data_IF_677898334158
#
_entry.id   IF_677898334158
#
_cell.length_a   1.000
_cell.length_b   1.000
_cell.length_c   1.000
_cell.angle_alpha   90.00
_cell.angle_beta   90.00
_cell.angle_gamma   90.00
#
_symmetry.space_group_name_H-M   'P 1'
#
loop_
_entity.id
_entity.type
_entity.pdbx_description
1 polymer ?
#
# COMPACT_ATOMS: atom_id res chain seq x y z
N UNK A 1 16.60 -14.41 0.76
CA UNK A 1 15.21 -14.05 0.63
C UNK A 1 14.94 -13.03 -0.20
N UNK A 2 15.29 -11.88 -0.18
CA UNK A 2 14.97 -10.96 -1.43
C UNK A 2 15.00 -11.62 -2.83
N UNK A 3 16.07 -12.07 -2.85
CA UNK A 3 16.80 -12.64 -4.38
C UNK A 3 15.85 -13.96 -4.26
N UNK A 4 15.42 -14.98 -3.29
CA UNK A 4 14.35 -16.19 -3.79
C UNK A 4 13.13 -16.19 -4.28
N UNK A 5 12.39 -14.64 -3.59
CA UNK A 5 11.57 -14.62 -4.06
C UNK A 5 11.26 -13.86 -5.29
N UNK A 6 12.15 -12.92 -5.94
CA UNK A 6 12.50 -12.71 -7.30
C UNK A 6 12.93 -13.45 -8.50
N UNK A 7 13.59 -14.70 -8.00
CA UNK A 7 14.19 -15.27 -8.28
C UNK A 7 12.93 -16.65 -9.06
N UNK A 8 11.92 -16.74 -8.10
CA UNK A 8 11.09 -17.98 -7.80
C UNK A 8 9.97 -17.58 -9.00
N UNK A 9 9.99 -15.63 -8.72
CA UNK A 9 8.36 -15.18 -9.66
C UNK A 9 8.89 -15.20 -11.27
N UNK A 10 10.67 -15.13 -11.61
CA UNK A 10 11.00 -15.18 -12.86
C UNK A 10 11.60 -16.40 -13.68
N UNK A 11 11.40 -17.21 -12.79
CA UNK A 11 11.78 -18.93 -13.52
C UNK A 11 10.59 -19.57 -13.07
N UNK A 12 9.65 -19.22 -12.40
CA UNK A 12 8.38 -20.08 -12.45
C UNK A 12 7.15 -19.44 -12.94
N UNK A 13 6.95 -18.22 -12.91
CA UNK A 13 5.95 -17.82 -13.41
C UNK A 13 5.43 -17.41 -14.52
N UNK A 14 4.13 -18.50 -15.01
CA UNK A 14 3.67 -17.95 -16.21
C UNK A 14 3.56 -16.53 -16.49
N UNK A 15 3.76 -16.41 -18.03
CA UNK A 15 3.48 -15.31 -19.14
C UNK A 15 2.34 -15.28 -19.47
N UNK A 16 1.07 -14.26 -18.83
CA UNK A 16 -0.26 -14.28 -19.66
C UNK A 16 -0.27 -12.91 -20.10
N UNK A 17 -0.22 -12.45 -21.55
CA UNK A 17 -1.06 -11.49 -22.29
C UNK A 17 -1.91 -10.75 -21.60
N UNK A 18 -2.45 -9.54 -21.05
CA UNK A 18 -3.45 -8.76 -20.61
C UNK A 18 -3.53 -7.40 -21.57
N UNK A 19 -4.55 -6.86 -21.84
CA UNK A 19 -5.42 -5.61 -22.32
C UNK A 19 -3.95 -4.69 -21.83
N UNK A 20 -3.40 -5.04 -20.45
CA UNK A 20 -1.92 -3.85 -19.78
C UNK A 20 -0.85 -4.41 -20.06
N UNK A 21 -0.41 -5.63 -20.94
CA UNK A 21 0.65 -5.90 -21.69
C UNK A 21 0.91 -7.50 -20.66
N UNK A 22 2.07 -7.65 -20.61
CA UNK A 22 2.30 -9.06 -20.26
C UNK A 22 2.24 -9.11 -18.41
N UNK A 23 1.87 -10.14 -18.34
CA UNK A 23 1.95 -9.88 -16.36
C UNK A 23 2.45 -11.63 -16.18
N UNK A 24 3.05 -11.66 -15.07
CA UNK A 24 3.54 -12.77 -14.69
C UNK A 24 2.70 -13.61 -13.51
N UNK A 25 2.34 -14.45 -13.69
CA UNK A 25 1.37 -15.70 -12.71
C UNK A 25 1.74 -16.87 -12.56
N UNK A 26 2.02 -16.67 -10.73
CA UNK A 26 2.14 -17.98 -10.29
C UNK A 26 1.15 -19.05 -10.06
N UNK A 27 1.55 -20.40 -10.07
CA UNK A 27 0.09 -20.92 -10.24
C UNK A 27 0.34 -22.18 -8.75
N UNK A 28 -0.80 -22.96 -8.76
CA UNK A 28 -0.59 -24.12 -7.93
C UNK A 28 -0.01 -24.56 -6.82
N UNK A 29 1.33 -25.14 -6.98
CA UNK A 29 2.07 -25.20 -5.42
C UNK A 29 3.22 -24.32 -5.55
N UNK A 30 3.48 -23.46 -6.83
CA UNK A 30 4.65 -22.10 -7.16
C UNK A 30 4.07 -20.84 -6.38
N UNK A 31 2.37 -20.94 -6.39
CA UNK A 31 1.60 -19.43 -5.59
C UNK A 31 1.38 -19.96 -4.41
N UNK A 32 1.57 -21.10 -3.51
CA UNK A 32 1.67 -21.46 -2.07
C UNK A 32 3.21 -21.74 -1.41
N UNK A 33 4.18 -21.79 -2.52
CA UNK A 33 5.62 -21.74 -2.42
C UNK A 33 5.73 -20.00 -2.06
N UNK A 34 5.02 -19.51 -3.06
CA UNK A 34 5.79 -17.74 -2.62
C UNK A 34 4.81 -17.20 -1.33
N UNK A 35 3.40 -17.72 -1.29
CA UNK A 35 2.61 -17.43 -0.11
C UNK A 35 3.67 -17.66 1.18
N UNK A 36 3.88 -18.81 1.52
CA UNK A 36 5.18 -19.16 2.40
C UNK A 36 6.45 -18.51 2.44
N UNK A 37 6.95 -18.15 1.61
CA UNK A 37 7.47 -16.82 1.98
C UNK A 37 7.45 -15.63 2.31
N UNK A 38 6.30 -15.02 1.54
CA UNK A 38 5.74 -13.51 2.02
C UNK A 38 5.67 -13.99 3.40
N UNK A 39 4.87 -15.37 4.30
CA UNK A 39 4.55 -14.87 5.40
C UNK A 39 5.46 -15.09 6.44
N UNK A 40 6.34 -16.15 5.94
CA UNK A 40 7.54 -16.01 7.14
C UNK A 40 8.36 -14.59 6.72
N UNK A 41 8.86 -13.65 5.58
CA UNK A 41 9.39 -12.44 5.74
C UNK A 41 8.35 -11.43 6.86
N UNK A 42 7.06 -11.25 6.71
CA UNK A 42 5.69 -11.14 7.40
C UNK A 42 6.26 -10.82 8.63
N UNK A 43 6.38 -12.03 9.45
CA UNK A 43 6.91 -12.65 10.58
C UNK A 43 7.80 -11.98 11.21
N UNK A 44 9.15 -12.61 10.14
CA UNK A 44 9.91 -11.67 10.29
C UNK A 44 10.44 -10.07 10.75
N UNK A 45 9.94 -9.54 9.75
CA UNK A 45 9.47 -8.00 9.96
C UNK A 45 9.02 -7.61 11.09
N UNK A 46 7.80 -8.34 11.52
CA UNK A 46 7.10 -7.81 12.76
C UNK A 46 8.03 -8.00 14.19
N UNK A 47 8.56 -9.50 14.37
CA UNK A 47 9.37 -9.76 15.45
C UNK A 47 11.04 -8.97 15.67
N UNK A 48 11.30 -8.51 14.37
CA UNK A 48 12.30 -8.03 14.11
C UNK A 48 12.43 -6.25 14.87
N UNK A 49 10.76 -5.60 14.70
CA UNK A 49 10.63 -3.89 15.36
C UNK A 49 10.53 -4.79 16.76
N UNK A 50 9.67 -6.08 16.97
CA UNK A 50 9.46 -5.84 18.63
C UNK A 50 10.37 -6.33 19.49
N UNK A 51 11.35 -7.03 18.62
CA UNK A 51 12.89 -7.14 19.09
C UNK A 51 13.60 -5.65 19.55
N UNK A 52 13.60 -5.09 18.67
CA UNK A 52 14.48 -3.72 18.25
C UNK A 52 13.92 -2.87 19.39
N UNK A 53 12.46 -2.69 19.65
CA UNK A 53 11.17 -1.98 20.23
C UNK A 53 11.55 -2.00 22.19
N UNK A 54 12.09 -3.57 22.13
CA UNK A 54 12.00 -4.08 23.62
C UNK A 54 13.43 -3.76 24.13
N UNK A 55 14.66 -3.21 23.26
CA UNK A 55 15.45 -3.40 23.65
C UNK A 55 16.16 -2.01 23.76
N UNK A 56 15.32 -1.32 23.04
CA UNK A 56 15.84 0.48 23.28
C UNK A 56 14.65 1.02 24.45
N UNK A 57 13.54 0.61 24.20
CA UNK A 57 12.46 0.90 24.66
C UNK A 57 11.72 1.08 26.23
N UNK A 58 11.52 1.34 26.91
CA UNK A 58 10.44 0.51 28.11
C UNK A 58 8.92 1.27 27.70
N UNK A 59 7.74 0.18 27.29
CA UNK A 59 6.42 0.74 27.24
C UNK A 59 6.13 -0.60 26.58
N UNK A 60 4.41 -0.30 26.31
CA UNK A 60 3.52 -1.46 25.28
C UNK A 60 3.66 -0.93 24.15
N UNK A 61 3.35 -1.98 23.08
CA UNK A 61 3.41 -1.69 21.58
C UNK A 61 1.85 -1.62 21.16
N UNK A 62 1.47 -0.13 20.81
CA UNK A 62 -0.21 -0.10 20.36
C UNK A 62 0.08 -0.56 18.99
N UNK A 63 0.77 -0.69 18.31
CA UNK A 63 0.49 -0.99 16.75
C UNK A 63 1.86 -1.58 16.01
N UNK A 64 1.83 -2.42 15.45
CA UNK A 64 2.89 -3.45 14.85
C UNK A 64 2.62 -4.00 13.31
N UNK A 65 1.42 -3.05 12.69
CA UNK A 65 1.43 -4.09 11.41
C UNK A 65 2.47 -3.91 10.10
N UNK A 66 2.51 -4.22 9.48
CA UNK A 66 2.67 -4.33 8.03
C UNK A 66 1.92 -3.72 7.11
N UNK A 67 2.91 -2.68 6.21
CA UNK A 67 2.09 -2.24 5.86
C UNK A 67 1.74 -2.88 3.57
N UNK A 68 2.99 -3.11 3.82
CA UNK A 68 3.28 -4.32 2.28
C UNK A 68 2.85 -6.03 2.91
N UNK A 69 2.43 -6.43 2.33
CA UNK A 69 2.13 -7.87 3.04
C UNK A 69 0.97 -8.41 2.08
N UNK A 70 1.39 -10.04 1.68
CA UNK A 70 0.11 -10.82 1.49
C UNK A 70 -0.47 -11.55 2.27
N UNK A 71 -1.97 -11.38 2.41
CA UNK A 71 -2.60 -12.09 3.05
C UNK A 71 -3.52 -13.24 2.67
N UNK A 72 -3.32 -13.19 1.72
CA UNK A 72 -3.24 -14.62 0.62
C UNK A 72 -2.99 -14.56 -0.48
N UNK A 73 -3.18 -15.91 -1.26
CA UNK A 73 -2.82 -15.89 -2.83
C UNK A 73 -3.24 -15.18 -3.74
N UNK A 74 -4.85 -14.14 -3.54
CA UNK A 74 -5.04 -13.98 -4.80
C UNK A 74 -4.78 -11.77 -3.83
N UNK A 75 -4.56 -12.06 -2.30
CA UNK A 75 -4.96 -10.46 -1.85
C UNK A 75 -3.28 -9.50 -1.08
N UNK A 76 -2.75 -8.97 -2.21
CA UNK A 76 -2.21 -8.07 -1.48
C UNK A 76 -2.33 -6.46 -0.84
N UNK A 77 -1.43 -6.41 0.26
CA UNK A 77 -1.82 -5.08 0.75
C UNK A 77 -0.05 -4.08 0.56
N UNK A 78 -0.53 -3.24 -0.19
CA UNK A 78 0.56 -2.03 -0.36
C UNK A 78 -0.30 -0.68 -0.57
N UNK A 79 0.72 -0.19 0.87
CA UNK A 79 1.25 0.97 1.23
C UNK A 79 -0.46 1.65 1.95
N UNK A 80 -0.81 0.86 2.78
CA UNK A 80 -1.99 0.72 3.80
C UNK A 80 -1.51 -0.53 4.95
N UNK A 81 -2.97 -0.14 5.91
CA UNK A 81 -2.88 -0.97 6.99
C UNK A 81 -4.49 -1.69 6.79
N UNK A 82 -5.04 -2.79 7.10
CA UNK A 82 -5.72 -3.45 7.08
C UNK A 82 -6.28 -3.67 8.39
N UNK A 83 -7.14 -3.10 9.41
CA UNK A 83 -7.66 -3.01 10.74
C UNK A 83 -8.70 -2.96 11.00
N UNK A 84 -9.19 -3.53 12.31
CA UNK A 84 -10.58 -4.15 12.93
C UNK A 84 -11.00 -2.87 12.84
N UNK A 85 -12.38 -2.71 13.24
CA UNK A 85 -13.31 -1.63 14.37
C UNK A 85 -12.60 -1.08 15.12
N UNK A 86 -12.44 -0.25 15.70
CA UNK A 86 -11.69 0.36 16.89
C UNK A 86 -9.82 0.27 16.84
N UNK A 87 -9.34 -0.74 15.92
CA UNK A 87 -7.82 -1.30 16.33
C UNK A 87 -7.21 -0.14 16.09
N UNK A 88 -5.78 0.60 16.34
CA UNK A 88 -5.43 1.29 16.50
C UNK A 88 -4.43 1.21 15.12
N UNK A 89 -4.25 1.80 14.20
CA UNK A 89 -3.11 2.20 13.22
C UNK A 89 -2.51 3.27 13.24
N UNK A 90 -1.06 3.33 13.00
CA UNK A 90 -0.12 4.17 12.89
C UNK A 90 -0.50 4.99 11.29
N UNK A 91 -0.27 6.53 10.91
CA UNK A 91 0.36 7.15 9.85
C UNK A 91 1.22 7.80 10.08
N UNK A 92 2.45 7.49 9.33
CA UNK A 92 3.77 8.06 9.46
C UNK A 92 3.59 9.09 8.49
N UNK A 93 4.16 10.33 8.35
CA UNK A 93 4.69 11.28 7.81
C UNK A 93 6.03 11.65 8.25
N UNK A 94 7.02 12.50 7.33
CA UNK A 94 8.32 12.60 7.61
C UNK A 94 8.69 13.67 9.10
N UNK A 95 7.89 14.47 9.26
CA UNK A 95 7.79 15.09 10.53
C UNK A 95 6.70 15.11 11.80
N UNK A 96 6.05 13.90 11.15
CA UNK A 96 5.10 13.91 12.46
C UNK A 96 4.17 12.15 11.96
N UNK A 97 3.56 11.91 13.46
CA UNK A 97 2.99 11.15 12.82
C UNK A 97 1.45 10.67 13.45
N UNK A 98 0.22 10.25 12.93
CA UNK A 98 -0.89 10.26 13.87
C UNK A 98 -1.19 9.08 14.60
N UNK A 99 -2.33 8.69 14.97
CA UNK A 99 -2.89 7.56 15.83
C UNK A 99 -4.60 7.55 15.00
N UNK A 100 -4.80 6.34 14.60
CA UNK A 100 -6.22 6.55 13.98
C UNK A 100 -7.04 5.25 15.08
N UNK A 101 -7.72 5.39 14.86
CA UNK A 101 -8.60 4.03 14.99
C UNK A 101 -9.64 3.58 13.60
N UNK A 102 -9.09 2.37 13.19
CA UNK A 102 -10.05 1.74 12.30
C UNK A 102 -11.61 1.83 12.18
N UNK A 103 -12.44 1.53 11.11
CA UNK A 103 -13.60 2.21 11.06
C UNK A 103 -13.92 1.39 9.29
N UNK A 104 -15.21 1.11 9.55
CA UNK A 104 -16.26 0.94 8.64
C UNK A 104 -15.71 1.80 7.67
N UNK A 105 -15.18 1.40 6.43
CA UNK A 105 -14.87 2.44 5.46
C UNK A 105 -14.92 2.17 3.90
N UNK A 106 -15.41 0.79 3.47
CA UNK A 106 -15.90 0.52 2.22
C UNK A 106 -17.55 0.50 2.29
N UNK A 107 -17.97 1.10 1.93
CA UNK A 107 -19.56 1.38 1.76
C UNK A 107 -20.16 0.49 0.19
N UNK A 108 -21.03 0.12 0.36
CA UNK A 108 -21.56 -0.04 -0.86
C UNK A 108 -21.42 0.96 -2.24
N UNK A 109 -21.84 2.11 -1.88
CA UNK A 109 -21.79 3.22 -2.84
C UNK A 109 -20.21 3.62 -2.63
N UNK A 110 -19.36 3.64 -2.21
CA UNK A 110 -17.94 4.06 -2.43
C UNK A 110 -17.27 2.62 -3.23
N UNK A 111 -17.70 1.45 -3.03
CA UNK A 111 -17.20 0.00 -4.11
C UNK A 111 -18.02 0.36 -5.17
N UNK A 112 -19.18 0.77 -5.57
CA UNK A 112 -20.15 1.08 -6.54
C UNK A 112 -19.01 2.34 -7.66
N UNK A 113 -18.66 3.61 -6.60
CA UNK A 113 -18.08 4.17 -7.38
C UNK A 113 -16.63 4.21 -7.94
N UNK A 114 -15.80 3.38 -7.02
CA UNK A 114 -14.76 2.64 -6.78
C UNK A 114 -14.75 1.62 -8.77
N UNK A 115 -15.58 0.69 -8.83
CA UNK A 115 -15.94 0.00 -10.29
C UNK A 115 -16.60 0.23 -10.97
N UNK A 116 -17.27 1.31 -10.88
CA UNK A 116 -18.34 1.84 -12.01
C UNK A 116 -19.39 0.82 -12.66
N UNK A 117 -18.92 1.27 -13.88
CA UNK A 117 -20.24 -0.49 -14.54
C UNK A 117 -19.38 -1.90 -14.93
N UNK A 118 -18.39 -1.82 -13.74
CA UNK A 118 -17.54 -2.78 -14.00
C UNK A 118 -18.08 -4.30 -13.13
N UNK A 119 -18.82 -5.38 -13.70
CA UNK A 119 -19.38 -6.56 -12.73
C UNK A 119 -18.19 -6.74 -11.82
N UNK A 120 -18.27 -6.87 -10.70
CA UNK A 120 -17.81 -7.50 -9.46
C UNK A 120 -18.50 -9.14 -8.99
N UNK A 121 -17.40 -10.14 -8.66
CA UNK A 121 -18.01 -11.20 -8.28
C UNK A 121 -18.72 -10.78 -7.00
N UNK A 122 -19.49 -11.89 -6.35
CA UNK A 122 -20.84 -11.25 -5.64
C UNK A 122 -19.52 -11.66 -4.26
N UNK A 123 -19.10 -12.40 -4.25
CA UNK A 123 -17.68 -12.79 -3.06
C UNK A 123 -17.17 -12.05 -2.99
N UNK A 124 -16.47 -11.19 -3.54
CA UNK A 124 -15.51 -10.45 -3.92
C UNK A 124 -16.20 -9.02 -3.25
N UNK A 125 -17.32 -8.56 -3.55
CA UNK A 125 -18.01 -7.83 -2.91
C UNK A 125 -18.52 -7.66 -1.50
N UNK A 126 -18.81 -8.44 -1.17
CA UNK A 126 -18.81 -9.55 0.42
C UNK A 126 -17.71 -9.18 0.91
N UNK A 127 -16.55 -9.57 0.41
CA UNK A 127 -14.96 -9.46 1.27
C UNK A 127 -14.84 -7.41 1.57
N UNK A 128 -15.23 -7.07 0.14
CA UNK A 128 -14.97 -5.27 0.53
C UNK A 128 -15.89 -5.10 1.47
N UNK A 129 -17.07 -5.19 1.56
CA UNK A 129 -17.85 -4.87 2.64
C UNK A 129 -17.66 -4.86 3.75
N UNK A 130 -16.38 -5.95 4.11
CA UNK A 130 -15.79 -6.40 5.44
C UNK A 130 -15.06 -5.71 5.63
N UNK A 131 -14.16 -4.93 4.72
CA UNK A 131 -12.95 -4.96 4.52
C UNK A 131 -12.30 -3.23 4.87
N UNK A 132 -11.66 -3.11 5.51
CA UNK A 132 -11.19 -1.72 6.58
C UNK A 132 -9.76 -1.35 6.30
N UNK A 133 -9.28 -0.55 5.52
CA UNK A 133 -8.41 -0.19 5.52
C UNK A 133 -7.68 1.35 5.71
N UNK A 134 -6.46 1.56 6.06
CA UNK A 134 -6.83 3.01 6.48
C UNK A 134 -4.73 3.21 5.78
N UNK A 135 -4.13 4.15 5.49
CA UNK A 135 -3.35 4.95 4.86
C UNK A 135 -2.26 4.89 5.61
N UNK A 136 -0.70 4.06 5.70
CA UNK A 136 0.05 4.20 6.54
C UNK A 136 1.12 5.34 6.61
N UNK A 137 0.29 6.30 5.71
CA UNK A 137 1.22 7.46 5.60
C UNK A 137 0.50 8.57 4.34
N UNK A 138 1.71 9.42 4.10
CA UNK A 138 1.21 10.35 3.17
C UNK A 138 1.28 10.02 1.87
N UNK A 139 2.34 8.60 1.42
CA UNK A 139 2.28 8.67 -0.09
C UNK A 139 3.37 9.63 -0.55
N UNK A 140 3.78 9.00 -1.40
CA UNK A 140 4.53 9.72 -2.98
C UNK A 140 3.88 11.36 -3.38
N UNK A 141 4.65 12.03 -3.58
CA UNK A 141 4.08 13.27 -4.90
C UNK A 141 5.01 13.38 -5.56
N UNK A 142 4.56 13.73 -6.74
CA UNK A 142 5.79 13.70 -8.22
C UNK A 142 5.80 15.27 -7.91
N UNK A 143 6.41 15.98 -7.57
CA UNK A 143 6.53 17.58 -7.43
C UNK A 143 6.36 18.34 -9.04
N UNK A 144 5.86 19.45 -9.15
CA UNK A 144 6.04 19.79 -10.05
C UNK A 144 4.45 18.98 -11.47
N UNK A 145 3.86 18.43 -11.07
CA UNK A 145 2.92 17.44 -11.32
C UNK A 145 1.49 17.97 -10.71
N UNK A 146 0.54 17.75 -11.63
CA UNK A 146 -0.58 19.00 -11.27
C UNK A 146 -1.52 16.81 -11.34
N UNK A 147 -1.54 16.54 -12.07
CA UNK A 147 -2.15 15.12 -12.30
C UNK A 147 -1.74 14.29 -13.16
N UNK A 148 -1.90 13.00 -13.02
CA UNK A 148 -2.18 12.03 -14.21
C UNK A 148 -3.28 12.47 -15.34
N UNK A 149 -3.50 12.86 -16.64
CA UNK A 149 -3.98 12.76 -17.44
C UNK A 149 -4.67 11.95 -18.00
N UNK A 150 -3.53 10.42 -18.18
CA UNK A 150 -3.68 9.64 -19.18
C UNK A 150 -2.73 8.39 -18.90
N UNK A 151 -2.81 7.42 -19.01
CA UNK A 151 -2.03 6.52 -19.53
C UNK A 151 -2.54 5.68 -21.08
N UNK A 152 -1.11 5.43 -21.64
CA UNK A 152 -1.39 4.90 -23.01
C UNK A 152 -0.42 3.42 -22.46
N UNK A 153 -1.20 2.26 -22.94
CA UNK A 153 -0.64 0.71 -22.65
C UNK A 153 -0.20 0.88 -24.50
N UNK A 154 0.61 -0.33 -24.48
CA UNK A 154 0.75 -0.33 -25.92
C UNK A 154 1.81 -1.90 -25.75
N UNK A 155 2.37 -2.75 -26.62
CA UNK A 155 2.75 -3.96 -26.44
C UNK A 155 3.80 -4.45 -25.61
N UNK A 156 4.90 -3.48 -26.12
CA UNK A 156 6.10 -3.21 -25.72
C UNK A 156 6.52 -1.98 -24.42
N UNK A 157 5.20 -1.73 -23.76
CA UNK A 157 5.53 -0.28 -22.59
C UNK A 157 4.05 0.55 -22.17
N UNK A 158 4.48 1.30 -22.01
CA UNK A 158 3.49 2.55 -21.61
C UNK A 158 4.03 3.78 -21.55
N UNK A 159 2.88 4.85 -21.39
CA UNK A 159 2.99 6.22 -21.72
C UNK A 159 2.61 6.88 -20.55
N UNK A 160 3.01 7.37 -19.44
CA UNK A 160 2.31 8.11 -18.75
C UNK A 160 2.31 9.78 -19.23
N UNK A 161 0.78 10.50 -19.40
CA UNK A 161 0.90 11.79 -19.68
C UNK A 161 0.63 12.91 -18.59
N UNK A 162 1.25 13.81 -18.02
CA UNK A 162 1.69 14.29 -16.57
C UNK A 162 1.04 15.71 -16.91
N UNK A 163 0.05 16.16 -16.25
CA UNK A 163 -0.38 17.81 -16.32
C UNK A 163 0.89 18.35 -15.03
N UNK A 164 1.77 19.53 -16.37
CA UNK A 164 2.24 19.99 -15.60
C UNK A 164 2.56 21.51 -15.76
N UNK A 165 1.83 22.26 -14.55
CA UNK A 165 1.35 23.74 -15.11
C UNK A 165 0.39 23.82 -16.71
N UNK A 166 1.32 24.72 -16.80
CA UNK A 166 0.68 24.98 -18.91
C UNK A 166 1.24 23.62 -19.41
N UNK A 167 2.22 23.18 -19.09
CA UNK A 167 2.49 21.75 -20.26
C UNK A 167 1.82 20.57 -20.46
N UNK A 168 2.13 19.74 -21.16
CA UNK A 168 2.01 18.18 -20.28
C UNK A 168 3.27 17.23 -20.76
N UNK A 169 3.72 16.75 -19.85
CA UNK A 169 4.87 16.30 -20.22
C UNK A 169 4.37 14.85 -20.04
N UNK A 170 5.48 13.66 -21.43
CA UNK A 170 5.44 12.42 -21.30
C UNK A 170 6.24 11.43 -20.93
N UNK A 171 6.12 10.59 -20.55
CA UNK A 171 7.11 9.92 -19.86
C UNK A 171 6.66 8.18 -20.26
N UNK A 172 7.81 7.39 -20.59
CA UNK A 172 7.58 5.67 -20.52
C UNK A 172 8.06 5.27 -19.08
N UNK A 173 8.87 6.21 -18.26
CA UNK A 173 8.92 5.19 -17.06
C UNK A 173 8.60 6.64 -16.04
N UNK A 174 8.40 6.07 -14.95
CA UNK A 174 8.26 7.17 -13.72
C UNK A 174 9.95 6.87 -12.48
N UNK A 175 10.40 5.67 -13.14
CA UNK A 175 11.68 5.31 -12.03
C UNK A 175 12.36 6.50 -11.47
N UNK A 176 12.75 7.22 -12.23
CA UNK A 176 13.74 8.47 -11.56
C UNK A 176 13.66 9.53 -11.52
N UNK A 177 12.03 9.61 -11.68
CA UNK A 177 11.55 11.16 -10.94
C UNK A 177 11.31 11.63 -9.78
N UNK A 178 11.64 12.45 -10.02
CA UNK A 178 12.07 13.03 -8.42
C UNK A 178 10.60 12.78 -7.76
N UNK A 179 11.06 12.78 -6.68
CA UNK A 179 10.09 12.09 -5.34
C UNK A 179 9.80 12.67 -4.03
N UNK A 180 8.70 13.50 -4.08
CA UNK A 180 8.62 14.17 -2.71
C UNK A 180 7.33 12.87 -1.32
N UNK A 181 7.16 13.55 -0.66
CA UNK A 181 6.60 12.80 0.45
C UNK A 181 5.24 13.92 0.48
N UNK A 182 3.91 13.74 0.77
CA UNK A 182 3.10 14.57 1.28
C UNK A 182 3.02 14.80 2.74
N UNK A 183 3.02 15.80 3.25
CA UNK A 183 2.77 16.00 4.98
C UNK A 183 1.77 16.78 5.23
N UNK A 184 1.16 17.22 4.18
CA UNK A 184 0.05 18.11 4.76
C UNK A 184 -1.45 17.41 4.17
N UNK A 185 -2.67 17.68 4.79
CA UNK A 185 -3.81 17.21 4.06
C UNK A 185 -4.56 15.99 3.81
N UNK A 186 -3.26 15.01 5.31
CA UNK A 186 -3.95 13.39 5.19
C UNK A 186 -4.95 13.35 5.88
N UNK A 187 -4.77 14.16 7.05
CA UNK A 187 -5.87 13.74 8.32
C UNK A 187 -7.34 13.80 7.56
N UNK A 188 -7.28 15.43 6.75
CA UNK A 188 -8.43 15.93 6.35
C UNK A 188 -8.99 15.11 5.66
N UNK A 189 -7.85 14.27 4.34
CA UNK A 189 -8.67 13.46 3.56
C UNK A 189 -9.24 12.17 4.33
N UNK A 190 -8.47 11.71 5.05
CA UNK A 190 -9.00 10.62 6.02
C UNK A 190 -10.25 11.13 6.10
N UNK A 191 -10.79 11.51 7.13
CA UNK A 191 -12.05 12.17 8.01
C UNK A 191 -12.85 12.57 6.71
N UNK A 192 -12.65 12.96 5.49
CA UNK A 192 -13.50 13.58 4.53
C UNK A 192 -14.03 12.33 4.21
N UNK A 193 -12.91 11.19 3.33
CA UNK A 193 -13.50 9.53 3.27
C UNK A 193 -13.95 8.57 4.48
N UNK A 194 -13.95 8.93 5.94
CA UNK A 194 -14.48 8.41 6.78
C UNK A 194 -13.68 6.99 6.53
N UNK A 195 -11.82 7.21 6.46
CA UNK A 195 -11.53 5.77 6.50
C UNK A 195 -11.23 5.71 7.83
N UNK A 196 -11.06 6.60 8.87
CA UNK A 196 -10.37 6.43 10.20
C UNK A 196 -11.25 7.81 11.24
N UNK A 197 -10.96 7.20 12.33
CA UNK A 197 -11.34 8.30 13.14
C UNK A 197 -9.68 8.41 13.96
N UNK A 198 -9.76 10.10 14.20
CA UNK A 198 -8.08 10.25 14.49
C UNK A 198 -8.28 9.67 16.37
N UNK A 199 -7.30 9.28 16.48
CA UNK A 199 -7.04 9.77 18.20
C UNK A 199 -5.93 9.89 18.86
N UNK A 200 -4.53 10.30 18.34
CA UNK A 200 -3.87 11.09 18.33
C UNK A 200 -3.06 11.58 17.82
N UNK A 201 -2.23 12.83 17.88
CA UNK A 201 -1.21 13.43 17.15
C UNK A 201 -0.30 13.06 17.91
N UNK A 202 0.91 12.32 17.25
CA UNK A 202 2.45 12.40 17.75
C UNK A 202 3.51 13.57 17.25
N UNK A 203 4.25 13.99 18.19
CA UNK A 203 5.48 15.07 18.30
C UNK A 203 6.23 14.14 17.89
N UNK A 204 6.95 14.81 16.82
CA UNK A 204 8.28 13.63 16.60
C UNK A 204 9.35 14.67 17.22
N UNK A 205 10.46 13.78 18.54
CA UNK A 205 11.52 14.36 19.16
C UNK A 205 12.53 13.71 18.94
N UNK A 206 12.80 12.84 18.44
CA UNK A 206 14.14 12.19 17.87
C UNK A 206 13.71 10.80 17.09
N UNK A 207 14.61 11.10 15.71
CA UNK A 207 14.94 10.00 15.09
C UNK A 207 16.09 9.34 15.22
N UNK A 208 15.62 7.88 15.63
CA UNK A 208 17.16 7.13 15.69
C UNK A 208 16.86 6.31 14.19
N UNK A 209 17.69 6.16 13.20
CA UNK A 209 18.08 5.05 12.24
C UNK A 209 19.12 4.00 12.49
N UNK A 210 18.40 2.84 12.36
CA UNK A 210 19.26 1.70 12.87
C UNK A 210 19.75 0.73 11.39
N UNK A 211 20.87 1.20 11.14
CA UNK A 211 21.02 -0.17 9.79
C UNK A 211 21.71 -1.00 9.84
N UNK A 212 21.65 -2.06 9.62
CA UNK A 212 21.33 -3.54 9.18
C UNK A 212 21.79 -4.13 8.29
#
# INVERSE_FOLDING_TARGET
>A
MRNQLKDLVRERAEEIETSFGITRVLRGKYAKRYEKYCKYASDFSKRKRQNLFEEIFDGEIIANHNHCDLKGLNEAIIGCDVVDEGEISVISLINRAYLVKGKKNLSSEKIEECFGSRSIEEWSYKYLLKLNMVSHGGGHELPGVDRLEKVIFFPEGRLFFLKCGSSTDVYEDLWNFPRGYRVEGIMERIQALRLATHYATLQLKYTIKVDF
#
